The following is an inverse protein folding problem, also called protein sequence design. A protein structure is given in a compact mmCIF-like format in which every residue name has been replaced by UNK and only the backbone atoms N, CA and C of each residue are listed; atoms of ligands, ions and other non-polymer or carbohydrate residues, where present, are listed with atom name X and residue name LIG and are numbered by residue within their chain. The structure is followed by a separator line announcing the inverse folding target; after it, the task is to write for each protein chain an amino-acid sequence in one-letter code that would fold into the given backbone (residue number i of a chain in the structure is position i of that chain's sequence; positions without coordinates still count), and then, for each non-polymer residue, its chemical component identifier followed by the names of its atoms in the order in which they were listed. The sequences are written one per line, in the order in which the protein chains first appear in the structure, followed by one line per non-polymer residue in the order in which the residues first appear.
data_IF_224537411770
#
_entry.id   IF_224537411770
#
_cell.length_a   1.000
_cell.length_b   1.000
_cell.length_c   1.000
_cell.angle_alpha   90.00
_cell.angle_beta   90.00
_cell.angle_gamma   90.00
#
_symmetry.space_group_name_H-M   'P 1'
#
loop_
_entity.id
_entity.type
_entity.pdbx_description
1 polymer ?
#
# COMPACT_ATOMS: atom_id res chain seq x y z
N UNK A 1 -10.11 -14.27 8.39
CA UNK A 1 -9.13 -13.55 8.77
C UNK A 1 -8.82 -11.90 9.13
N UNK A 2 -8.65 -11.66 9.94
CA UNK A 2 -8.31 -10.39 10.69
C UNK A 2 -7.61 -9.35 9.77
N UNK A 3 -7.96 -8.14 9.73
CA UNK A 3 -7.21 -7.07 9.34
C UNK A 3 -5.66 -7.17 9.69
N UNK A 4 -5.42 -7.73 10.53
CA UNK A 4 -3.85 -7.57 10.60
C UNK A 4 -3.30 -8.73 9.97
N UNK A 5 -3.96 -9.98 9.66
CA UNK A 5 -4.21 -10.83 9.44
C UNK A 5 -3.43 -10.42 7.59
N UNK A 6 -4.69 -10.37 7.47
CA UNK A 6 -4.79 -9.34 5.62
C UNK A 6 -3.53 -8.67 5.48
N UNK A 7 -2.97 -7.50 6.16
CA UNK A 7 -2.33 -6.80 6.43
C UNK A 7 -0.87 -7.32 6.07
N UNK A 8 -0.64 -8.46 6.63
CA UNK A 8 0.67 -9.15 6.72
C UNK A 8 0.69 -9.87 5.66
N UNK A 9 -0.72 -10.22 5.21
CA UNK A 9 -0.17 -10.82 3.77
C UNK A 9 -0.24 -10.17 2.70
N UNK A 10 -1.15 -9.14 2.62
CA UNK A 10 -0.55 -7.95 1.28
C UNK A 10 1.10 -8.09 1.62
N UNK A 11 1.40 -7.25 2.52
CA UNK A 11 3.06 -6.87 2.97
C UNK A 11 4.02 -8.20 2.08
N UNK A 12 3.33 -8.94 2.09
CA UNK A 12 4.54 -10.33 1.89
C UNK A 12 4.09 -10.43 0.13
N UNK A 13 2.83 -10.30 0.17
CA UNK A 13 2.74 -10.32 -1.52
C UNK A 13 3.39 -9.24 -1.98
N UNK A 14 3.19 -8.22 -1.63
CA UNK A 14 4.10 -7.32 -2.35
C UNK A 14 6.04 -7.22 -2.62
N UNK A 15 6.28 -7.88 -1.30
CA UNK A 15 8.06 -8.37 -1.13
C UNK A 15 8.19 -8.80 -2.00
N UNK A 16 7.22 -10.34 -2.28
CA UNK A 16 7.55 -11.50 -3.10
C UNK A 16 7.38 -10.65 -4.82
N UNK A 17 6.63 -9.68 -5.17
CA UNK A 17 6.33 -9.08 -6.32
C UNK A 17 7.84 -7.85 -6.39
N UNK A 18 8.63 -7.88 -5.47
CA UNK A 18 10.45 -7.02 -5.83
C UNK A 18 9.62 -5.62 -5.21
N UNK A 19 8.96 -5.49 -4.50
CA UNK A 19 8.39 -3.86 -3.80
C UNK A 19 9.68 -3.83 -2.57
N UNK A 20 9.50 -2.82 -2.74
CA UNK A 20 11.19 -2.41 -1.45
C UNK A 20 10.28 -1.13 -0.43
N UNK A 21 11.07 -1.98 0.88
CA UNK A 21 10.75 -0.91 1.98
C UNK A 21 9.24 -0.94 2.30
N UNK A 22 8.61 -1.97 2.51
CA UNK A 22 7.49 -2.73 2.44
C UNK A 22 6.82 -2.46 3.96
N UNK A 23 5.96 -1.54 4.28
CA UNK A 23 5.57 -1.39 5.58
C UNK A 23 4.58 -1.77 6.01
N UNK A 24 3.85 -1.24 7.36
CA UNK A 24 2.66 -2.05 7.58
C UNK A 24 2.37 -1.02 8.93
N UNK A 25 1.54 0.06 8.68
CA UNK A 25 1.11 0.91 9.21
C UNK A 25 -0.53 0.77 10.25
N UNK A 26 -0.12 0.43 11.63
CA UNK A 26 -1.42 0.29 12.71
C UNK A 26 -2.08 1.78 12.63
N UNK A 27 -2.96 2.35 12.23
CA UNK A 27 -3.99 3.24 11.67
C UNK A 27 -5.29 2.86 12.93
N UNK A 28 -5.55 2.00 13.60
CA UNK A 28 -6.77 1.89 14.53
C UNK A 28 -6.80 3.30 15.19
N UNK A 29 -8.12 3.65 15.08
CA UNK A 29 -8.35 4.59 16.30
C UNK A 29 -7.85 6.44 15.76
N UNK A 30 -6.58 6.07 14.90
CA UNK A 30 -6.38 7.24 14.29
C UNK A 30 -7.47 7.59 12.56
N UNK A 31 -7.71 6.80 11.82
CA UNK A 31 -7.87 7.10 10.31
C UNK A 31 -9.56 7.34 10.59
N UNK A 32 -9.93 6.47 11.43
CA UNK A 32 -11.63 6.12 11.20
C UNK A 32 -12.70 5.21 10.08
N UNK A 33 -11.82 4.77 9.57
CA UNK A 33 -12.59 4.40 8.30
C UNK A 33 -11.49 3.09 7.75
N UNK A 34 -10.48 3.09 7.68
CA UNK A 34 -9.30 1.65 8.06
C UNK A 34 -8.47 1.38 8.88
N UNK A 35 -8.39 -0.29 9.33
CA UNK A 35 -7.65 -0.43 10.52
C UNK A 35 -5.72 -0.41 9.88
N UNK A 36 -5.35 -0.59 8.69
CA UNK A 36 -4.30 -0.67 8.54
C UNK A 36 -3.87 0.06 7.15
N UNK A 37 -2.70 0.64 7.19
CA UNK A 37 -2.20 0.60 5.76
C UNK A 37 -0.81 -0.08 5.57
N UNK A 38 -0.69 -0.22 4.04
CA UNK A 38 0.34 -1.37 3.96
C UNK A 38 0.71 0.05 2.66
N UNK A 39 2.20 0.07 2.82
CA UNK A 39 2.71 0.71 1.75
C UNK A 39 4.31 0.50 0.73
N UNK A 40 4.51 0.56 0.10
CA UNK A 40 5.33 -0.34 -0.79
C UNK A 40 6.12 0.95 -1.69
N UNK A 41 7.05 0.72 -1.92
CA UNK A 41 7.63 1.23 -3.24
C UNK A 41 8.24 0.53 -3.98
N UNK A 42 7.93 0.99 -5.86
CA UNK A 42 8.11 0.04 -7.00
C UNK A 42 9.12 0.78 -7.63
N UNK A 43 9.92 0.10 -8.39
CA UNK A 43 10.95 0.80 -9.45
C UNK A 43 10.40 1.84 -10.50
N UNK A 44 9.30 1.55 -10.99
CA UNK A 44 8.83 2.27 -12.12
C UNK A 44 7.21 2.13 -12.51
N UNK A 45 6.24 2.57 -13.37
CA UNK A 45 5.48 2.65 -13.68
C UNK A 45 4.84 1.08 -13.65
N UNK A 46 5.39 0.27 -14.72
CA UNK A 46 5.36 -0.92 -14.82
C UNK A 46 5.30 -2.24 -13.88
N UNK A 47 6.35 -1.76 -12.65
CA UNK A 47 6.10 -1.95 -11.46
C UNK A 47 5.19 -1.94 -10.86
N UNK A 48 4.68 -0.76 -10.38
CA UNK A 48 3.77 -0.36 -9.94
C UNK A 48 2.42 -0.94 -10.31
N UNK A 49 1.86 -1.44 -11.08
CA UNK A 49 0.98 -2.47 -11.67
C UNK A 49 1.11 -3.32 -11.06
N UNK A 50 2.44 -4.19 -11.73
CA UNK A 50 2.13 -5.38 -11.28
C UNK A 50 2.56 -5.86 -9.75
N UNK A 51 2.84 -4.57 -8.84
CA UNK A 51 3.07 -4.39 -7.24
C UNK A 51 1.29 -4.86 -7.44
N UNK A 52 0.80 -3.90 -7.78
CA UNK A 52 -1.09 -3.92 -7.66
C UNK A 52 -1.85 -5.17 -7.68
N UNK A 53 -1.56 -5.95 -9.04
CA UNK A 53 -1.64 -6.82 -9.00
C UNK A 53 -1.49 -8.28 -8.47
N UNK A 54 -0.45 -8.32 -7.86
CA UNK A 54 0.35 -9.17 -7.26
C UNK A 54 -0.27 -9.29 -5.57
N UNK A 55 -1.40 -8.13 -5.09
CA UNK A 55 -2.11 -8.38 -3.58
C UNK A 55 -3.20 -9.42 -3.98
N UNK A 56 -3.05 -9.85 -2.85
CA UNK A 56 -4.19 -11.26 -2.88
C UNK A 56 -5.17 -10.50 -2.31
N UNK A 57 -6.54 -11.33 -3.08
CA UNK A 57 -7.83 -10.78 -2.66
C UNK A 57 -8.47 -10.25 -3.90
N UNK A 58 -9.85 -9.40 -3.48
CA UNK A 58 -10.14 -8.38 -4.65
C UNK A 58 -10.76 -7.18 -3.82
N UNK A 59 -9.76 -5.81 -4.53
CA UNK A 59 -10.19 -4.36 -4.17
C UNK A 59 -11.34 -4.25 -4.28
N UNK A 60 -11.96 -3.05 -2.69
CA UNK A 60 -13.05 -2.42 -2.87
C UNK A 60 -13.06 -1.38 -4.39
N UNK A 61 -11.61 -1.21 -3.64
CA UNK A 61 -11.49 0.39 -5.02
C UNK A 61 -9.96 0.52 -5.34
N UNK A 62 -9.87 0.84 -6.62
CA UNK A 62 -8.40 1.33 -6.74
C UNK A 62 -8.06 2.42 -7.68
N UNK A 63 -7.50 3.53 -6.86
CA UNK A 63 -7.50 4.56 -7.77
C UNK A 63 -5.73 4.83 -7.67
N UNK A 64 -5.75 6.38 -8.55
CA UNK A 64 -4.04 6.72 -8.68
C UNK A 64 -4.03 6.59 -10.09
N UNK A 65 -3.01 6.66 -10.33
CA UNK A 65 -1.61 6.69 -11.91
C UNK A 65 -0.43 6.25 -11.60
N UNK A 66 -0.14 5.01 -11.82
CA UNK A 66 1.24 4.15 -12.05
C UNK A 66 2.46 5.46 -12.76
N UNK A 67 2.01 6.35 -13.71
CA UNK A 67 2.49 6.79 -14.04
C UNK A 67 2.81 8.83 -13.32
N UNK A 68 1.74 8.76 -12.17
CA UNK A 68 2.26 9.98 -11.34
C UNK A 68 2.87 9.09 -10.29
N UNK A 69 3.16 7.75 -9.85
CA UNK A 69 3.75 7.38 -9.22
C UNK A 69 2.96 6.96 -7.73
N UNK A 70 2.06 6.78 -7.87
CA UNK A 70 1.01 6.87 -6.55
C UNK A 70 -0.30 6.00 -7.02
N UNK A 71 -0.42 4.75 -6.12
CA UNK A 71 -2.11 3.80 -6.56
C UNK A 71 -1.93 3.26 -5.10
N UNK A 72 -3.24 3.33 -4.87
CA UNK A 72 -4.50 3.34 -4.23
C UNK A 72 -5.26 2.25 -4.27
N UNK A 73 -4.95 1.22 -3.24
CA UNK A 73 -5.86 -0.23 -3.12
C UNK A 73 -6.44 -0.14 -2.09
N UNK A 74 -7.79 -0.02 -1.94
CA UNK A 74 -8.78 0.17 -1.06
C UNK A 74 -9.22 -1.65 -0.99
N UNK A 75 -8.88 -2.22 0.31
CA UNK A 75 -9.40 -3.45 0.52
C UNK A 75 -10.48 -3.27 1.71
N UNK A 76 -11.08 -2.05 2.27
CA UNK A 76 -11.75 -1.56 3.36
C UNK A 76 -10.95 -1.50 4.77
N UNK A 77 -10.88 -2.89 5.05
CA UNK A 77 -10.04 -2.59 6.69
C UNK A 77 -8.19 -2.55 6.50
N UNK A 78 -7.79 -2.75 4.99
CA UNK A 78 -6.67 -2.53 5.01
C UNK A 78 -6.51 -2.22 3.27
N UNK A 79 -5.88 -0.55 3.41
CA UNK A 79 -5.69 0.44 2.41
C UNK A 79 -4.19 0.13 2.24
N UNK A 80 -3.54 0.13 0.62
CA UNK A 80 -2.36 -0.48 -0.35
C UNK A 80 -2.12 1.20 -0.52
N UNK A 81 -0.95 1.38 -0.40
CA UNK A 81 -0.50 2.60 -1.12
C UNK A 81 0.96 2.04 -1.47
N UNK A 82 0.58 2.38 -3.24
CA UNK A 82 1.95 1.87 -3.60
C UNK A 82 2.99 3.05 -4.50
N UNK A 83 4.02 3.47 -4.34
CA UNK A 83 4.98 4.57 -5.09
C UNK A 83 5.74 4.29 -5.60
N UNK A 84 6.25 5.50 -6.02
CA UNK A 84 7.73 5.19 -6.71
C UNK A 84 8.33 5.99 -5.55
N UNK A 85 9.60 5.79 -5.61
CA UNK A 85 10.82 6.59 -4.60
C UNK A 85 10.54 7.72 -4.47
N UNK A 86 10.14 8.69 -5.54
CA UNK A 86 10.10 9.94 -5.54
C UNK A 86 8.53 10.35 -5.09
N UNK A 87 7.79 10.16 -5.07
CA UNK A 87 6.49 9.95 -4.98
C UNK A 87 5.87 9.78 -3.45
N UNK A 88 6.85 8.71 -2.95
CA UNK A 88 7.01 8.42 -1.30
C UNK A 88 7.66 9.34 -0.66
N UNK A 89 8.83 10.53 -0.92
CA UNK A 89 9.32 11.14 -0.77
C UNK A 89 8.46 12.44 -1.18
N UNK A 90 8.04 12.79 -1.71
CA UNK A 90 7.30 14.01 -2.33
C UNK A 90 5.95 13.98 -1.53
N UNK A 91 5.25 13.15 -1.22
CA UNK A 91 4.08 13.42 0.37
C UNK A 91 3.98 12.86 0.72
N UNK A 92 4.67 12.48 1.34
CA UNK A 92 5.56 12.23 2.88
C UNK A 92 4.51 11.76 3.90
N UNK A 93 3.48 10.63 3.55
CA UNK A 93 2.72 9.73 4.14
C UNK A 93 3.04 9.16 5.63
N UNK A 94 4.37 8.91 5.43
CA UNK A 94 4.62 8.68 6.85
C UNK A 94 5.05 9.37 7.80
N UNK A 95 4.79 10.56 7.55
CA UNK A 95 4.83 11.78 8.53
C UNK A 95 3.57 11.77 9.39
N UNK A 96 2.74 11.48 8.34
CA UNK A 96 1.17 11.70 8.94
C UNK A 96 0.58 10.26 9.58
N UNK A 97 1.25 8.83 9.86
CA UNK A 97 0.67 7.87 10.12
C UNK A 97 1.50 6.84 10.85
N UNK A 98 2.67 7.29 10.57
CA UNK A 98 3.69 6.28 10.82
C UNK A 98 4.33 7.08 12.42
N UNK A 99 4.24 6.29 13.44
CA UNK A 99 4.57 7.11 15.05
C UNK A 99 5.85 6.19 15.31
#
# INVERSE_FOLDING_TARGET
MNSEEQAKDIAKALEDAKGTDVKIWDVRGKSGFTDFFVVATGAAAPHLKALVKAIPGKAYRVAGDPESGWIVSDYIDVVVHVFSAEARAYYALEKLWAC
#
